data_IF_626981723541
#
_entry.id   IF_626981723541
#
_cell.length_a   1.000
_cell.length_b   1.000
_cell.length_c   1.000
_cell.angle_alpha   90.00
_cell.angle_beta   90.00
_cell.angle_gamma   90.00
#
_symmetry.space_group_name_H-M   'P 1'
#
loop_
_entity.id
_entity.type
_entity.pdbx_description
1 polymer ?
#
# COMPACT_ATOMS: atom_id res chain seq x y z
N UNK A 1 15.56 -17.36 8.44
CA UNK A 1 15.03 -17.44 7.36
C UNK A 1 15.77 -15.52 7.64
N UNK A 2 16.63 -15.15 6.93
CA UNK A 2 17.20 -13.41 6.59
C UNK A 2 16.70 -13.46 5.29
N UNK A 3 15.41 -12.32 5.73
CA UNK A 3 14.83 -11.88 4.69
C UNK A 3 16.07 -11.16 3.97
N UNK A 4 16.31 -11.46 3.00
CA UNK A 4 17.33 -10.76 2.20
C UNK A 4 16.77 -9.83 1.43
N UNK A 5 16.34 -8.58 2.04
CA UNK A 5 15.61 -7.14 1.03
C UNK A 5 17.14 -7.19 0.26
N UNK A 6 16.72 -7.69 -1.04
CA UNK A 6 17.88 -6.56 -2.48
C UNK A 6 17.00 -5.56 -2.17
N UNK A 7 18.63 -4.90 -2.25
CA UNK A 7 18.48 -3.24 -1.09
C UNK A 7 17.30 -2.47 -2.13
N UNK A 8 17.63 -2.57 -3.62
CA UNK A 8 17.04 -1.88 -4.90
C UNK A 8 15.64 -2.04 -4.56
N UNK A 9 14.95 -3.09 -4.36
CA UNK A 9 13.48 -3.56 -4.09
C UNK A 9 13.03 -2.60 -2.82
N UNK A 10 13.32 -2.59 -1.67
CA UNK A 10 13.48 -1.64 -0.87
C UNK A 10 13.16 -0.40 -1.30
N UNK A 11 14.13 0.65 -2.13
CA UNK A 11 14.40 1.46 -2.23
C UNK A 11 13.38 2.13 -3.56
N UNK A 12 12.97 1.25 -4.37
CA UNK A 12 11.91 1.48 -5.13
C UNK A 12 10.26 1.31 -4.58
N UNK A 13 10.12 0.63 -3.46
CA UNK A 13 8.81 0.08 -2.97
C UNK A 13 8.79 1.18 -1.97
N UNK A 14 9.82 2.16 -1.40
CA UNK A 14 9.67 3.51 -0.63
C UNK A 14 9.03 4.81 -1.66
N UNK A 15 9.83 4.75 -2.75
CA UNK A 15 9.85 5.65 -3.48
C UNK A 15 8.37 5.55 -3.93
N UNK A 16 7.90 4.15 -4.57
CA UNK A 16 6.27 4.19 -5.17
C UNK A 16 5.39 4.55 -3.87
N UNK A 17 5.55 3.99 -2.76
CA UNK A 17 5.03 4.37 -1.50
C UNK A 17 4.82 5.75 -1.60
N UNK A 18 5.73 6.29 -1.34
CA UNK A 18 6.11 8.00 -0.99
C UNK A 18 5.27 8.78 -2.10
N UNK A 19 5.26 8.43 -3.49
CA UNK A 19 4.49 8.53 -4.27
C UNK A 19 3.01 8.85 -4.55
N UNK A 20 2.45 7.87 -4.06
CA UNK A 20 1.25 7.56 -4.08
C UNK A 20 0.79 8.06 -2.81
N UNK A 21 1.38 8.44 -1.58
CA UNK A 21 0.87 9.62 -0.66
C UNK A 21 0.93 10.87 -1.21
N UNK A 22 1.77 11.42 -2.10
CA UNK A 22 2.09 12.82 -2.69
C UNK A 22 0.82 12.69 -3.92
N UNK A 23 0.40 12.24 -4.77
CA UNK A 23 -0.59 12.23 -5.25
C UNK A 23 -2.22 12.12 -4.45
N UNK A 24 -2.01 11.22 -3.43
CA UNK A 24 -3.52 11.25 -2.16
C UNK A 24 -3.37 12.61 -1.64
N UNK A 25 -2.42 13.44 -1.47
CA UNK A 25 -2.06 14.60 -0.42
C UNK A 25 -2.72 15.75 -1.99
N UNK A 26 -2.35 15.34 -3.15
CA UNK A 26 -2.51 16.09 -4.11
C UNK A 26 -3.99 16.50 -4.11
N UNK A 27 -4.36 15.19 -4.93
CA UNK A 27 -6.16 15.52 -4.57
C UNK A 27 -6.60 16.02 -3.34
N UNK A 28 -6.53 15.81 -2.16
CA UNK A 28 -6.92 16.65 -1.29
C UNK A 28 -7.03 17.66 -1.47
N UNK A 29 -5.85 18.06 -2.00
CA UNK A 29 -5.29 20.01 -1.97
C UNK A 29 -6.49 20.44 -3.40
N UNK A 30 -6.81 19.12 -4.44
CA UNK A 30 -7.79 20.10 -5.08
C UNK A 30 -8.98 20.07 -4.69
N UNK A 31 -9.80 18.81 -3.92
CA UNK A 31 -10.72 18.94 -3.43
C UNK A 31 -10.91 20.66 -2.68
N UNK A 32 -9.74 20.82 -1.91
CA UNK A 32 -10.07 22.23 -0.63
C UNK A 32 -9.81 23.10 -1.70
N UNK A 33 -8.95 23.19 -2.89
CA UNK A 33 -8.70 24.38 -3.60
C UNK A 33 -10.56 24.70 -4.28
N UNK A 34 -11.22 23.73 -4.84
CA UNK A 34 -12.31 24.03 -5.37
C UNK A 34 -13.25 24.19 -3.85
N UNK A 35 -13.54 24.62 -3.01
CA UNK A 35 -13.86 24.23 -1.63
C UNK A 35 -13.62 25.88 -1.59
N UNK A 36 -12.43 26.39 -0.94
CA UNK A 36 -11.84 27.87 -1.42
C UNK A 36 -12.66 28.75 -2.61
N UNK A 37 -12.48 28.41 -3.64
CA UNK A 37 -12.82 28.99 -4.49
C UNK A 37 -14.01 29.36 -4.75
N UNK A 38 -15.48 28.09 -4.18
CA UNK A 38 -16.25 28.32 -3.50
C UNK A 38 -16.71 29.35 -2.66
N UNK A 39 -16.11 29.39 -1.71
CA UNK A 39 -16.05 30.23 -0.49
C UNK A 39 -15.68 31.70 -0.64
N UNK A 40 -15.17 31.81 -2.38
CA UNK A 40 -15.01 33.74 -2.47
C UNK A 40 -13.62 33.62 -2.64
N UNK A 41 -12.54 32.46 -2.69
CA UNK A 41 -11.72 33.37 -3.51
C UNK A 41 -11.33 34.35 -4.57
N UNK A 42 -10.85 35.15 -4.31
CA UNK A 42 -10.30 36.33 -5.62
C UNK A 42 -10.08 35.63 -6.75
N UNK A 43 -10.37 36.57 -7.96
CA UNK A 43 -9.89 35.48 -8.83
C UNK A 43 -8.31 35.64 -9.86
N UNK A 44 -7.32 36.64 -8.96
CA UNK A 44 -6.05 36.72 -9.11
C UNK A 44 -5.82 35.43 -8.11
N UNK A 45 -6.03 34.86 -7.05
CA UNK A 45 -5.38 33.92 -6.45
C UNK A 45 -6.08 32.75 -6.70
N UNK A 46 -6.97 32.45 -6.92
CA UNK A 46 -7.89 30.98 -7.25
C UNK A 46 -6.79 30.75 -9.11
N UNK A 47 -6.38 31.83 -9.38
CA UNK A 47 -5.20 31.54 -11.24
C UNK A 47 -4.07 31.22 -10.51
N UNK A 48 -3.39 32.08 -9.16
CA UNK A 48 -2.04 31.38 -8.30
C UNK A 48 -2.02 30.26 -7.97
N UNK A 49 -3.53 29.60 -7.23
CA UNK A 49 -3.73 28.41 -6.60
C UNK A 49 -3.59 27.43 -7.71
N UNK A 50 -4.49 27.48 -9.08
CA UNK A 50 -4.68 26.92 -10.12
C UNK A 50 -3.31 26.34 -10.98
N UNK A 51 -2.32 27.61 -11.04
CA UNK A 51 -0.97 27.56 -11.59
C UNK A 51 -0.08 26.78 -10.55
N UNK A 52 -0.59 26.96 -9.22
CA UNK A 52 0.67 26.09 -8.20
C UNK A 52 0.03 24.48 -8.88
N UNK A 53 -0.85 23.89 -8.78
CA UNK A 53 -1.86 22.70 -8.50
C UNK A 53 -0.92 22.21 -10.01
N UNK A 54 -1.14 22.84 -11.03
CA UNK A 54 -0.39 22.33 -12.50
C UNK A 54 0.80 22.22 -12.23
N UNK A 55 2.14 22.79 -11.72
CA UNK A 55 3.28 22.90 -11.60
C UNK A 55 3.72 21.65 -10.41
N UNK A 56 2.72 21.43 -9.58
CA UNK A 56 2.51 20.42 -8.36
C UNK A 56 2.54 18.52 -9.71
N UNK A 57 1.06 18.78 -10.35
CA UNK A 57 1.06 17.78 -11.11
C UNK A 57 2.07 17.60 -12.56
N UNK A 58 2.88 18.39 -12.59
CA UNK A 58 4.02 18.58 -13.81
C UNK A 58 4.73 17.68 -12.82
N UNK A 59 5.33 18.00 -11.73
CA UNK A 59 6.64 17.82 -11.04
C UNK A 59 6.18 15.95 -10.39
N UNK A 60 5.08 15.99 -10.16
CA UNK A 60 4.45 14.47 -9.86
C UNK A 60 4.79 13.77 -11.09
N UNK A 61 4.61 14.10 -12.63
CA UNK A 61 4.52 13.27 -13.77
C UNK A 61 6.37 12.84 -14.34
N UNK A 62 6.79 14.07 -14.00
CA UNK A 62 8.02 13.76 -14.30
C UNK A 62 9.42 13.21 -13.32
N UNK A 63 8.65 13.10 -11.90
CA UNK A 63 9.29 12.09 -11.11
C UNK A 63 8.80 10.47 -11.71
N UNK A 64 7.36 10.32 -12.05
CA UNK A 64 7.07 9.05 -12.56
C UNK A 64 7.82 8.49 -13.22
N UNK A 65 8.26 9.47 -14.12
CA UNK A 65 8.84 9.40 -15.61
C UNK A 65 10.57 9.17 -15.10
N UNK A 66 10.92 9.68 -14.96
CA UNK A 66 12.44 9.40 -14.72
C UNK A 66 12.55 8.41 -13.53
N UNK A 67 11.59 7.64 -12.97
CA UNK A 67 11.63 6.25 -12.25
C UNK A 67 11.16 5.11 -13.16
N UNK A 68 10.53 5.37 -13.95
CA UNK A 68 9.95 4.18 -14.50
C UNK A 68 8.94 3.72 -13.31
N UNK A 69 8.37 4.28 -13.11
CA UNK A 69 7.01 4.29 -12.32
C UNK A 69 5.89 3.55 -12.39
N UNK A 70 5.49 3.76 -13.74
CA UNK A 70 4.31 4.04 -14.77
C UNK A 70 3.53 2.41 -14.51
N UNK A 71 4.91 1.20 -14.88
CA UNK A 71 4.03 -0.23 -14.42
C UNK A 71 4.70 -0.25 -12.78
N UNK A 72 5.44 0.12 -12.22
CA UNK A 72 5.26 -0.28 -10.90
C UNK A 72 4.45 0.34 -9.47
N UNK A 73 2.97 1.20 -10.14
CA UNK A 73 2.10 0.55 -9.23
C UNK A 73 1.11 -0.03 -9.23
N UNK A 74 0.94 -0.22 -10.55
CA UNK A 74 -0.29 -1.23 -10.87
C UNK A 74 0.22 -2.43 -10.19
N UNK A 75 1.43 -3.29 -10.10
CA UNK A 75 2.26 -4.57 -9.99
C UNK A 75 2.40 -4.02 -8.39
N UNK A 76 2.75 -3.19 -7.44
CA UNK A 76 2.81 -2.62 -6.33
C UNK A 76 1.02 -3.18 -5.34
N UNK A 77 0.10 -2.46 -6.38
CA UNK A 77 -1.38 -2.73 -5.64
C UNK A 77 -1.35 -4.41 -6.04
N UNK A 78 -1.22 -4.97 -7.38
CA UNK A 78 -1.14 -6.41 -7.00
C UNK A 78 -0.33 -6.85 -5.86
N UNK A 79 0.61 -6.27 -5.78
CA UNK A 79 1.77 -7.42 -4.44
C UNK A 79 1.06 -6.87 -2.86
N UNK A 80 0.33 -5.90 -3.11
CA UNK A 80 -0.30 -5.39 -1.67
C UNK A 80 -1.67 -6.18 -1.61
N UNK A 81 -2.72 -6.88 -2.48
CA UNK A 81 -3.40 -7.88 -2.26
C UNK A 81 -3.15 -9.05 -1.92
N UNK A 82 -2.07 -9.36 -2.56
CA UNK A 82 -1.52 -10.71 -1.97
C UNK A 82 -0.99 -10.66 -0.54
N UNK A 83 -0.29 -9.73 -0.08
CA UNK A 83 0.16 -9.31 0.97
C UNK A 83 -1.27 -9.67 2.31
N UNK A 84 -2.25 -8.66 1.53
CA UNK A 84 -3.54 -8.36 2.71
C UNK A 84 -3.73 -10.42 3.29
N UNK A 85 -4.55 -10.37 2.27
CA UNK A 85 -5.39 -11.90 1.73
C UNK A 85 -4.47 -13.03 3.14
N UNK A 86 -2.73 -12.79 3.13
CA UNK A 86 -2.26 -13.27 4.07
C UNK A 86 -2.27 -13.06 5.84
N UNK A 87 -2.77 -11.75 6.10
CA UNK A 87 -2.42 -10.88 7.29
C UNK A 87 -4.05 -11.21 7.64
N UNK A 88 -4.97 -11.45 6.47
CA UNK A 88 -6.24 -11.44 6.88
C UNK A 88 -6.46 -13.13 7.37
N UNK A 89 -5.84 -14.48 6.74
CA UNK A 89 -5.70 -15.30 7.01
C UNK A 89 -5.45 -15.82 7.99
N UNK A 90 -4.44 -15.16 8.72
CA UNK A 90 -3.83 -15.24 9.82
C UNK A 90 -4.39 -14.94 10.91
N UNK A 91 -5.42 -13.62 10.61
CA UNK A 91 -6.25 -13.41 11.69
C UNK A 91 -7.66 -14.14 12.14
N UNK A 92 -7.81 -14.51 10.91
CA UNK A 92 -8.89 -15.65 10.80
C UNK A 92 -9.18 -17.33 10.89
N UNK A 93 -7.36 -17.60 11.43
CA UNK A 93 -7.21 -18.57 11.67
C UNK A 93 -7.45 -18.52 13.38
N UNK A 94 -8.08 -19.56 13.63
CA UNK A 94 -8.31 -19.74 15.15
C UNK A 94 -7.45 -21.26 15.20
N UNK A 95 -6.66 -20.68 16.25
CA UNK A 95 -5.54 -21.67 17.08
C UNK A 95 -6.82 -23.03 17.40
N UNK A 96 -6.35 -24.14 16.96
CA UNK A 96 -7.18 -25.09 17.43
C UNK A 96 -7.02 -26.50 16.23
N UNK A 97 -5.48 -26.61 16.66
CA UNK A 97 -5.22 -28.49 16.29
C UNK A 97 -4.71 -28.70 17.51
N UNK A 98 -5.23 -28.94 18.51
CA UNK A 98 -4.50 -29.68 19.83
C UNK A 98 -5.29 -30.83 20.14
N UNK A 99 -5.01 -32.03 19.62
CA UNK A 99 -5.36 -33.47 20.24
C UNK A 99 -5.46 -33.71 18.58
N UNK A 100 -4.52 -34.77 18.38
CA UNK A 100 -5.04 -36.20 18.73
C UNK A 100 -3.77 -36.99 18.57
N UNK A 101 -3.18 -37.36 19.71
CA UNK A 101 -2.13 -38.26 19.60
C UNK A 101 -2.00 -39.12 20.65
N UNK A 102 -3.10 -39.73 21.28
CA UNK A 102 -3.26 -40.50 22.91
C UNK A 102 -4.81 -41.26 22.22
N UNK A 103 -4.26 -41.94 21.44
CA UNK A 103 -5.32 -43.49 21.22
C UNK A 103 -4.57 -44.57 21.07
N UNK A 104 -3.18 -44.61 20.31
CA UNK A 104 -2.19 -45.29 19.79
C UNK A 104 -1.51 -46.15 21.30
N UNK A 105 -1.72 -45.34 22.59
CA UNK A 105 -1.06 -45.70 23.86
C UNK A 105 -2.14 -47.14 24.61
N UNK A 106 -2.97 -47.09 24.70
CA UNK A 106 -3.98 -48.10 25.12
C UNK A 106 -4.37 -49.25 24.76
N UNK A 107 -3.90 -50.10 23.27
CA UNK A 107 -3.76 -51.15 23.19
C UNK A 107 -2.35 -52.24 23.81
N UNK A 108 -2.83 -52.54 25.04
CA UNK A 108 -2.11 -53.00 25.60
C UNK A 108 -1.84 -54.64 25.01
N UNK A 109 -1.07 -55.56 25.10
CA UNK A 109 -0.46 -57.32 25.14
C UNK A 109 -1.45 -57.70 26.62
N UNK A 110 -2.18 -58.27 25.56
CA UNK A 110 -2.62 -59.77 26.62
C UNK A 110 -3.14 -60.80 25.22
N UNK A 111 -3.14 -61.93 24.95
CA UNK A 111 -2.62 -62.87 26.41
C UNK A 111 -2.02 -64.07 25.07
N UNK A 112 -1.26 -64.76 25.81
CA UNK A 112 -0.76 -66.48 24.84
C UNK A 112 -2.37 -67.42 25.21
#
# INVERSE_FOLDING_TARGET
>A
MLIDIQENNLKSGVLTLVLALVEIIRDALRIQALKRMEGGLGPEESERLGRALMELDRAIEQVKAEQGLSESVESFREGLDGLVDDVINKLLSPEGDRGENERDRLAGPANS
#
